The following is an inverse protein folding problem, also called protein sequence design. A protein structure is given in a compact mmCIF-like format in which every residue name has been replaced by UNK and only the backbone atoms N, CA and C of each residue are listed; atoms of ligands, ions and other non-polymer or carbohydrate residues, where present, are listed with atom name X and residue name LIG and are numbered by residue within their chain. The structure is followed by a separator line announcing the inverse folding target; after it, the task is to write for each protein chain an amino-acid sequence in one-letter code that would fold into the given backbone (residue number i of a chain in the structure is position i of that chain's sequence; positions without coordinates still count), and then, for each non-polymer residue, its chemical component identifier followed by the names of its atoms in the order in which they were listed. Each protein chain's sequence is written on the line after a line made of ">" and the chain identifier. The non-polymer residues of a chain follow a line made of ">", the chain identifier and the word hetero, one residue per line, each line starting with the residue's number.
data_IF_767127537154
#
_entry.id   IF_767127537154
#
_cell.length_a   1.000
_cell.length_b   1.000
_cell.length_c   1.000
_cell.angle_alpha   90.00
_cell.angle_beta   90.00
_cell.angle_gamma   90.00
#
_symmetry.space_group_name_H-M   'P 1'
#
loop_
_entity.id
_entity.type
_entity.pdbx_description
1 polymer ?
#
# COMPACT_ATOMS: atom_id res chain seq x y z
N UNK A 1 -4.41 8.70 -8.40
CA UNK A 1 -4.73 10.24 -7.78
C UNK A 1 -5.84 9.99 -7.15
N UNK A 2 -6.55 9.49 -6.55
CA UNK A 2 -7.33 9.63 -5.26
C UNK A 2 -7.14 11.45 -4.08
N UNK A 3 -8.39 11.91 -4.19
CA UNK A 3 -8.48 13.05 -4.17
C UNK A 3 -8.02 13.60 -2.86
N UNK A 4 -7.29 12.57 -1.59
CA UNK A 4 -6.63 12.91 -0.31
C UNK A 4 -5.40 13.28 -0.95
N UNK A 5 -4.83 12.35 -2.00
CA UNK A 5 -2.97 12.91 -2.28
C UNK A 5 -3.10 14.56 -2.93
N UNK A 6 -3.90 14.70 -2.80
CA UNK A 6 -4.32 16.37 -4.26
C UNK A 6 -4.63 17.34 -3.47
N UNK A 7 -5.53 16.81 -1.51
CA UNK A 7 -5.74 17.76 -1.08
C UNK A 7 -5.02 19.09 -0.66
N UNK A 8 -5.61 20.52 -0.30
CA UNK A 8 -4.37 21.56 -0.49
C UNK A 8 -3.43 21.13 0.64
N UNK A 9 -3.49 20.55 1.98
CA UNK A 9 -3.11 20.46 2.99
C UNK A 9 -1.51 19.45 2.58
N UNK A 10 -1.77 18.61 1.74
CA UNK A 10 -1.29 17.29 1.60
C UNK A 10 -0.15 18.47 0.20
N UNK A 11 -0.40 19.22 -0.81
CA UNK A 11 0.59 20.20 -1.27
C UNK A 11 1.14 21.15 -0.46
N UNK A 12 0.36 21.75 0.36
CA UNK A 12 1.91 23.00 1.52
C UNK A 12 2.78 22.00 1.89
N UNK A 13 2.14 20.66 2.54
CA UNK A 13 3.38 19.62 3.53
C UNK A 13 4.36 19.08 2.35
N UNK A 14 3.72 18.81 1.10
CA UNK A 14 4.90 19.10 0.02
C UNK A 14 5.71 20.04 -0.58
N UNK A 15 5.48 21.32 -0.36
CA UNK A 15 6.43 22.31 -0.83
C UNK A 15 6.81 22.91 0.23
N UNK A 16 6.75 22.12 1.77
CA UNK A 16 7.47 22.49 2.84
C UNK A 16 9.02 21.42 3.05
N UNK A 17 8.72 20.56 1.78
CA UNK A 17 9.51 19.05 2.04
C UNK A 17 9.91 18.99 0.33
N UNK A 18 11.27 19.76 0.54
CA UNK A 18 11.79 19.85 -1.30
C UNK A 18 12.90 18.47 -1.60
N UNK A 19 12.27 17.65 -0.35
CA UNK A 19 13.27 16.23 -0.99
C UNK A 19 12.55 15.14 -1.53
N UNK A 20 11.37 14.94 -1.26
CA UNK A 20 10.09 14.49 -1.18
C UNK A 20 9.15 15.14 -3.15
N UNK A 21 9.33 14.43 -3.94
CA UNK A 21 9.04 14.56 -4.95
C UNK A 21 7.76 13.92 -5.78
N UNK A 22 6.39 14.42 -5.61
CA UNK A 22 5.43 13.23 -6.27
C UNK A 22 5.22 13.35 -7.11
N UNK A 23 5.37 11.86 -7.98
CA UNK A 23 4.97 11.72 -9.28
C UNK A 23 3.66 11.06 -9.31
N UNK A 24 2.88 11.73 -10.23
CA UNK A 24 1.06 11.09 -10.19
C UNK A 24 1.23 10.46 -11.39
N UNK A 25 0.63 9.03 -11.56
CA UNK A 25 0.48 8.03 -12.18
C UNK A 25 -0.37 8.99 -13.16
N UNK A 26 -1.04 8.11 -14.31
CA UNK A 26 -1.94 8.62 -15.19
C UNK A 26 -3.26 7.98 -14.44
N UNK A 27 -4.57 8.60 -14.59
CA UNK A 27 -5.94 8.53 -14.35
C UNK A 27 -5.74 6.92 -14.36
N UNK A 28 -6.69 5.91 -13.57
CA UNK A 28 -7.28 4.43 -13.96
C UNK A 28 -5.53 4.07 -14.47
N UNK A 29 -4.56 4.13 -14.13
CA UNK A 29 -3.53 3.20 -14.23
C UNK A 29 -2.52 2.81 -12.90
N UNK A 30 -3.75 2.06 -12.55
CA UNK A 30 -3.17 1.14 -11.21
C UNK A 30 -2.52 0.13 -11.42
N UNK A 31 -1.92 -0.65 -12.78
CA UNK A 31 -1.39 -1.68 -12.59
C UNK A 31 0.38 -1.14 -13.11
N UNK A 32 0.51 0.04 -13.20
CA UNK A 32 1.92 0.92 -13.07
C UNK A 32 2.43 0.93 -11.55
N UNK A 33 1.51 0.67 -10.54
CA UNK A 33 1.95 0.81 -8.65
C UNK A 33 2.18 -0.12 -8.64
N UNK A 34 3.55 -0.29 -8.27
CA UNK A 34 4.34 -1.79 -7.76
C UNK A 34 3.61 -1.65 -6.23
N UNK A 35 2.86 -0.62 -5.57
CA UNK A 35 2.56 -1.14 -4.54
C UNK A 35 0.76 -1.78 -4.76
N UNK A 36 0.28 -2.20 -5.60
CA UNK A 36 -0.93 -2.40 -5.77
C UNK A 36 -0.25 -4.04 -6.08
N UNK A 37 0.61 -4.31 -6.73
CA UNK A 37 1.06 -5.71 -6.82
C UNK A 37 1.87 -6.14 -6.16
N UNK A 38 1.87 -5.48 -4.28
CA UNK A 38 2.22 -5.65 -3.15
C UNK A 38 1.16 -6.47 -2.40
N UNK A 39 -0.23 -5.78 -2.61
CA UNK A 39 -1.38 -5.69 -2.02
C UNK A 39 -1.91 -7.02 -2.90
N UNK A 40 -1.92 -7.29 -4.13
CA UNK A 40 -2.58 -8.65 -4.83
C UNK A 40 -1.41 -9.73 -4.35
N UNK A 41 -0.31 -10.01 -3.93
CA UNK A 41 0.15 -11.19 -3.55
C UNK A 41 -0.25 -11.41 -1.87
N UNK A 42 0.03 -10.11 -0.77
CA UNK A 42 -0.63 -9.76 0.05
C UNK A 42 -2.42 -10.56 0.16
N UNK A 43 -2.81 -10.23 -0.68
CA UNK A 43 -4.64 -10.28 -0.79
C UNK A 43 -4.98 -12.36 -1.41
N UNK A 44 -3.57 -12.26 -2.10
CA UNK A 44 -3.23 -14.07 -2.85
C UNK A 44 -3.09 -15.27 -1.30
N UNK A 45 -1.87 -14.50 -1.06
CA UNK A 45 -1.13 -15.57 0.27
C UNK A 45 -1.98 -15.53 1.41
N UNK A 46 -2.39 -14.11 2.11
CA UNK A 46 -3.22 -13.83 2.98
C UNK A 46 -4.59 -13.65 3.46
N UNK A 47 -4.90 -13.00 2.58
CA UNK A 47 -6.32 -12.72 2.86
C UNK A 47 -7.54 -13.78 1.81
N UNK A 48 -7.64 -13.92 1.05
CA UNK A 48 -8.22 -14.99 0.15
C UNK A 48 -8.74 -16.47 0.62
N UNK A 49 -7.67 -17.17 1.74
CA UNK A 49 -7.98 -18.28 2.07
C UNK A 49 -7.73 -18.06 3.96
N UNK A 50 -8.13 -17.32 4.41
CA UNK A 50 -8.34 -16.73 5.94
C UNK A 50 -9.54 -16.23 6.31
N UNK A 51 -9.91 -17.35 7.61
CA UNK A 51 -11.28 -16.79 8.09
C UNK A 51 -10.64 -16.15 9.95
N UNK A 52 -10.02 -14.94 9.67
CA UNK A 52 -9.67 -14.32 11.04
C UNK A 52 -10.98 -13.77 11.86
N UNK A 53 -11.06 -14.70 13.41
CA UNK A 53 -12.06 -14.24 14.00
C UNK A 53 -11.85 -12.71 14.79
N UNK A 54 -11.17 -12.25 14.83
CA UNK A 54 -10.90 -10.49 15.61
C UNK A 54 -9.83 -9.78 14.57
N UNK A 55 -9.71 -8.63 14.53
CA UNK A 55 -9.09 -7.71 13.87
C UNK A 55 -7.48 -7.76 14.26
N UNK A 56 -7.17 -8.05 15.64
CA UNK A 56 -5.83 -8.20 16.21
C UNK A 56 -5.41 -9.65 15.39
N UNK A 57 -6.09 -10.66 15.17
CA UNK A 57 -5.49 -11.59 14.76
C UNK A 57 -4.87 -11.44 13.09
N UNK A 58 -5.91 -10.44 12.17
CA UNK A 58 -5.63 -10.08 10.80
C UNK A 58 -4.17 -9.79 11.05
N UNK A 59 -4.11 -8.56 11.70
CA UNK A 59 -3.01 -7.71 11.81
C UNK A 59 -1.73 -8.11 12.35
N UNK A 60 -1.91 -9.37 13.30
CA UNK A 60 -0.62 -9.94 13.29
C UNK A 60 -0.29 -11.00 12.71
N UNK A 61 -1.18 -11.52 11.57
CA UNK A 61 -1.08 -12.38 10.21
C UNK A 61 -0.43 -11.08 8.95
N UNK A 62 -0.89 -10.23 9.04
CA UNK A 62 -0.14 -9.37 7.99
C UNK A 62 0.90 -9.18 8.27
N UNK A 63 1.53 -8.36 9.25
CA UNK A 63 2.80 -8.33 9.97
C UNK A 63 3.82 -9.22 10.08
N UNK A 64 3.24 -10.46 10.10
CA UNK A 64 4.02 -11.89 10.16
C UNK A 64 4.37 -12.02 8.67
N UNK A 65 3.43 -12.10 7.73
CA UNK A 65 3.83 -12.08 5.96
C UNK A 65 5.14 -11.21 5.57
N UNK A 66 4.89 -9.93 6.42
CA UNK A 66 5.58 -8.99 5.39
C UNK A 66 7.11 -9.63 6.59
N UNK A 67 7.37 -9.28 7.64
CA UNK A 67 8.71 -9.16 8.87
C UNK A 67 9.37 -11.11 8.50
N UNK A 68 8.36 -12.02 8.56
CA UNK A 68 8.95 -13.76 8.49
C UNK A 68 8.90 -14.15 7.03
N UNK A 69 7.76 -13.98 6.61
CA UNK A 69 7.93 -14.71 5.04
C UNK A 69 8.03 -13.88 3.90
N UNK A 70 8.67 -12.85 3.81
CA UNK A 70 9.68 -12.29 2.73
C UNK A 70 9.88 -12.79 1.85
N UNK A 71 8.53 -13.16 1.12
CA UNK A 71 8.13 -13.22 0.03
C UNK A 71 8.02 -11.58 -1.02
N UNK A 72 9.11 -10.80 -0.96
CA UNK A 72 8.76 -9.61 -1.67
C UNK A 72 10.09 -10.09 -2.57
N UNK A 73 10.25 -10.60 -3.81
CA UNK A 73 10.69 -10.33 -4.96
C UNK A 73 10.40 -9.33 -5.79
N UNK A 74 11.22 -8.05 -5.55
CA UNK A 74 11.11 -7.48 -5.98
C UNK A 74 12.39 -6.60 -7.12
#
# INVERSE_FOLDING_TARGET
>A
NWSAHKSHDVKVWNDLHPRMHLVYLPSNASFLNKIARVFAFLSRDVLQNSNFQTVREAMERISNYFEKEGSIMV
#
